data_IF_647901580988
#
_entry.id   IF_647901580988
#
_cell.length_a   1.000
_cell.length_b   1.000
_cell.length_c   1.000
_cell.angle_alpha   90.00
_cell.angle_beta   90.00
_cell.angle_gamma   90.00
#
_symmetry.space_group_name_H-M   'P 1'
#
loop_
_entity.id
_entity.type
_entity.pdbx_description
1 polymer ?
#
# COMPACT_ATOMS: atom_id res chain seq x y z
N UNK A 1 22.35 29.42 4.72
CA UNK A 1 21.35 29.27 3.39
C UNK A 1 21.95 28.05 2.61
N UNK A 2 23.07 28.25 2.88
CA UNK A 2 23.86 26.77 1.88
C UNK A 2 22.95 25.58 1.99
N UNK A 3 22.43 25.28 3.49
CA UNK A 3 22.24 23.71 3.18
C UNK A 3 20.89 23.63 3.17
N UNK A 4 20.17 24.93 3.15
CA UNK A 4 19.00 24.42 2.72
C UNK A 4 18.78 24.63 1.36
N UNK A 5 19.21 24.74 0.55
CA UNK A 5 19.40 25.03 -0.74
C UNK A 5 20.08 23.79 -1.58
N UNK A 6 21.21 23.00 -0.65
CA UNK A 6 21.32 21.39 -1.11
C UNK A 6 20.76 20.94 -0.69
N UNK A 7 20.13 21.01 0.21
CA UNK A 7 18.46 19.72 0.56
C UNK A 7 17.62 19.66 -0.19
N UNK A 8 17.31 21.44 -0.88
CA UNK A 8 16.29 21.08 -1.39
C UNK A 8 16.10 20.68 -2.51
N UNK A 9 17.78 20.85 -3.39
CA UNK A 9 18.88 20.44 -4.64
C UNK A 9 18.36 19.00 -4.75
N UNK A 10 18.98 18.13 -3.33
CA UNK A 10 18.89 17.27 -3.37
C UNK A 10 17.98 16.41 -3.51
N UNK A 11 16.58 16.97 -2.79
CA UNK A 11 15.49 16.02 -3.08
C UNK A 11 14.56 16.42 -4.34
N UNK A 12 15.04 17.79 -4.51
CA UNK A 12 13.94 18.07 -6.30
C UNK A 12 14.70 16.90 -7.05
N UNK A 13 16.26 16.98 -7.26
CA UNK A 13 17.15 15.74 -8.09
C UNK A 13 16.35 14.50 -7.47
N UNK A 14 16.18 14.20 -6.17
CA UNK A 14 15.60 12.26 -6.03
C UNK A 14 14.20 12.19 -6.89
N UNK A 15 13.49 13.44 -7.10
CA UNK A 15 12.20 13.17 -8.06
C UNK A 15 12.27 12.80 -9.23
N UNK A 16 13.30 13.83 -9.82
CA UNK A 16 13.83 13.62 -11.41
C UNK A 16 14.42 11.96 -11.47
N UNK A 17 15.37 11.54 -10.46
CA UNK A 17 15.43 10.65 -10.72
C UNK A 17 14.62 9.56 -10.16
N UNK A 18 13.41 9.43 -9.51
CA UNK A 18 12.20 8.60 -9.31
C UNK A 18 11.57 8.73 -10.71
N UNK A 19 11.26 9.54 -11.74
CA UNK A 19 10.67 10.00 -12.84
C UNK A 19 11.45 8.74 -13.86
N UNK A 20 12.85 8.87 -14.17
CA UNK A 20 13.59 8.51 -15.16
C UNK A 20 13.85 6.85 -14.66
N UNK A 21 13.86 6.39 -13.32
CA UNK A 21 13.75 5.30 -12.65
C UNK A 21 12.39 4.05 -13.16
N UNK A 22 11.26 5.10 -12.68
CA UNK A 22 10.01 4.08 -13.36
C UNK A 22 8.76 4.88 -14.02
N UNK A 23 9.30 4.78 -15.18
CA UNK A 23 8.49 5.81 -16.13
C UNK A 23 6.81 5.09 -16.30
N UNK A 24 7.28 3.86 -16.53
CA UNK A 24 5.67 3.37 -16.33
C UNK A 24 4.91 3.80 -15.38
N UNK A 25 5.37 3.63 -13.83
CA UNK A 25 4.48 4.03 -12.57
C UNK A 25 4.00 5.16 -12.90
N UNK A 26 4.66 6.74 -13.29
CA UNK A 26 4.83 7.72 -13.06
C UNK A 26 3.51 8.10 -14.53
N UNK A 27 3.70 7.62 -15.54
CA UNK A 27 2.60 7.94 -16.26
C UNK A 27 1.15 7.35 -15.88
N UNK A 28 1.35 5.86 -14.96
CA UNK A 28 0.12 6.02 -14.91
C UNK A 28 -0.27 6.51 -13.76
N UNK A 29 0.44 6.66 -12.64
CA UNK A 29 0.15 7.88 -11.60
C UNK A 29 -0.64 8.88 -12.31
N UNK A 30 0.30 9.98 -13.08
CA UNK A 30 0.01 11.00 -13.88
C UNK A 30 -1.64 10.74 -14.23
N UNK A 31 -1.61 9.69 -15.33
CA UNK A 31 -3.07 9.46 -16.09
C UNK A 31 -3.98 9.56 -15.02
N UNK A 32 -4.15 8.54 -14.21
CA UNK A 32 -4.96 8.44 -12.75
C UNK A 32 -5.58 9.67 -12.11
N UNK A 33 -4.52 10.46 -11.79
CA UNK A 33 -4.45 12.10 -10.83
C UNK A 33 -5.05 12.66 -11.70
N UNK A 34 -4.93 12.72 -13.43
CA UNK A 34 -5.71 13.30 -14.22
C UNK A 34 -7.05 13.25 -14.49
N UNK A 35 -7.30 11.58 -14.18
CA UNK A 35 -8.61 11.19 -14.34
C UNK A 35 -9.50 11.28 -13.38
N UNK A 36 -9.09 11.39 -12.07
CA UNK A 36 -9.42 11.79 -10.78
C UNK A 36 -9.83 13.30 -10.99
N UNK A 37 -9.08 14.01 -11.30
CA UNK A 37 -9.59 15.79 -10.60
C UNK A 37 -10.47 15.64 -12.21
N UNK A 38 -10.79 15.13 -13.33
CA UNK A 38 -11.67 15.69 -13.87
C UNK A 38 -13.00 14.66 -13.96
N UNK A 39 -12.51 13.63 -12.50
CA UNK A 39 -14.06 13.06 -12.17
C UNK A 39 -14.76 13.87 -11.36
N UNK A 40 -13.68 14.34 -10.36
CA UNK A 40 -14.03 15.86 -9.19
C UNK A 40 -15.14 16.40 -10.28
N UNK A 41 -14.63 17.62 -10.89
CA UNK A 41 -14.90 18.46 -12.13
C UNK A 41 -16.18 18.40 -12.17
N UNK A 42 -16.34 17.06 -12.66
CA UNK A 42 -17.62 16.71 -13.24
C UNK A 42 -18.75 16.40 -12.49
N UNK A 43 -18.41 14.99 -11.33
CA UNK A 43 -19.23 14.66 -10.23
C UNK A 43 -20.64 15.67 -9.78
N UNK A 44 -20.23 17.40 -9.32
CA UNK A 44 -21.25 17.86 -8.99
C UNK A 44 -22.38 18.32 -10.17
N UNK A 45 -22.36 17.70 -11.52
CA UNK A 45 -23.35 17.56 -12.02
C UNK A 45 -24.00 16.50 -12.77
N UNK A 46 -23.10 15.33 -12.82
CA UNK A 46 -23.59 13.94 -13.35
C UNK A 46 -22.63 12.92 -12.58
N UNK A 47 -23.31 11.55 -13.07
CA UNK A 47 -22.06 10.38 -12.32
C UNK A 47 -21.30 9.92 -13.54
N UNK A 48 -20.08 9.82 -13.26
CA UNK A 48 -19.18 9.72 -13.60
C UNK A 48 -19.16 8.61 -14.52
N UNK A 49 -18.78 8.60 -15.53
CA UNK A 49 -19.06 8.05 -17.28
C UNK A 49 -18.13 6.69 -16.79
N UNK A 50 -19.32 5.33 -17.05
CA UNK A 50 -18.72 4.32 -16.42
C UNK A 50 -17.05 3.84 -17.01
N UNK A 51 -16.60 4.31 -18.53
CA UNK A 51 -15.63 4.27 -19.14
C UNK A 51 -14.18 5.02 -18.28
N UNK A 52 -14.44 5.92 -17.58
CA UNK A 52 -14.01 6.73 -16.77
C UNK A 52 -13.06 6.16 -15.46
N UNK A 53 -14.53 5.53 -14.86
CA UNK A 53 -13.93 4.48 -13.55
C UNK A 53 -13.29 3.67 -13.88
N UNK A 54 -13.44 2.98 -14.96
CA UNK A 54 -12.46 1.71 -15.56
C UNK A 54 -11.37 2.12 -15.65
N UNK A 55 -11.12 3.35 -16.56
CA UNK A 55 -9.74 3.61 -16.67
C UNK A 55 -8.80 4.16 -15.64
N UNK A 56 -9.31 4.86 -14.43
CA UNK A 56 -8.63 4.53 -13.41
C UNK A 56 -8.39 3.77 -12.71
N UNK A 57 -9.36 2.49 -12.67
CA UNK A 57 -8.61 1.33 -11.83
C UNK A 57 -7.41 0.62 -12.98
N UNK A 58 -8.18 0.71 -14.20
CA UNK A 58 -6.27 0.21 -14.67
C UNK A 58 -5.63 1.27 -14.91
N UNK A 59 -5.23 2.28 -14.66
CA UNK A 59 -4.33 3.38 -14.34
C UNK A 59 -3.60 2.95 -13.14
N UNK A 60 -4.05 2.47 -12.25
CA UNK A 60 -3.83 1.98 -10.66
C UNK A 60 -3.24 0.89 -10.80
N UNK A 61 -3.99 -0.12 -11.78
CA UNK A 61 -3.18 -1.31 -11.48
C UNK A 61 -1.89 -1.11 -12.66
N UNK A 62 -1.63 -0.36 -13.78
CA UNK A 62 -0.67 -0.15 -14.28
C UNK A 62 0.48 0.50 -13.83
N UNK A 63 0.17 1.54 -12.53
CA UNK A 63 1.05 1.93 -11.58
C UNK A 63 2.13 0.96 -10.91
N UNK A 64 1.23 -0.37 -10.37
CA UNK A 64 1.92 -1.13 -9.47
C UNK A 64 2.79 -1.75 -10.26
N UNK A 65 1.78 -2.27 -11.75
CA UNK A 65 2.95 -2.98 -12.73
C UNK A 65 4.34 -2.93 -13.35
N UNK A 66 4.00 -1.39 -13.25
CA UNK A 66 5.48 -0.42 -13.97
C UNK A 66 6.21 -0.73 -12.84
N UNK A 67 5.94 -0.67 -11.46
CA UNK A 67 6.99 -1.13 -9.78
C UNK A 67 7.83 -2.37 -10.52
N UNK A 68 6.79 -3.56 -10.58
CA UNK A 68 7.22 -4.91 -10.57
C UNK A 68 8.01 -4.90 -11.45
N UNK A 69 7.61 -4.23 -12.70
CA UNK A 69 8.47 -4.50 -14.13
C UNK A 69 10.03 -3.69 -13.79
N UNK A 70 9.89 -2.43 -13.40
CA UNK A 70 10.95 -2.36 -12.83
C UNK A 70 11.99 -2.77 -11.91
N UNK A 71 11.27 -3.29 -10.57
CA UNK A 71 12.18 -4.43 -9.69
C UNK A 71 12.76 -5.38 -10.31
N UNK A 72 11.70 -5.77 -11.06
CA UNK A 72 12.04 -7.67 -11.87
C UNK A 72 13.53 -7.45 -12.60
N UNK A 73 13.78 -6.14 -13.49
CA UNK A 73 15.03 -5.47 -14.44
C UNK A 73 15.70 -5.29 -13.04
N UNK A 74 15.91 -4.74 -12.14
CA UNK A 74 16.67 -4.54 -11.40
C UNK A 74 17.80 -5.82 -10.15
N UNK A 75 16.47 -6.77 -10.12
CA UNK A 75 16.54 -7.67 -9.95
C UNK A 75 17.48 -9.09 -10.63
N UNK A 76 16.84 -9.32 -11.49
CA UNK A 76 17.66 -9.79 -12.75
C UNK A 76 18.35 -9.68 -13.28
N UNK A 77 19.69 -9.81 -13.59
CA UNK A 77 20.67 -9.23 -14.81
C UNK A 77 20.08 -9.84 -16.54
N UNK A 78 19.49 -10.92 -16.45
CA UNK A 78 19.03 -11.08 -17.55
C UNK A 78 17.63 -10.38 -18.19
N UNK A 79 16.84 -9.65 -17.56
CA UNK A 79 15.24 -9.30 -17.16
C UNK A 79 16.27 -7.50 -17.76
N UNK A 80 17.21 -7.21 -16.85
CA UNK A 80 18.39 -5.95 -17.66
C UNK A 80 18.18 -5.63 -18.69
N UNK A 81 18.79 -7.02 -19.04
CA UNK A 81 19.68 -6.95 -20.62
C UNK A 81 18.00 -7.41 -21.32
N UNK A 82 16.85 -7.33 -20.78
CA UNK A 82 15.89 -7.24 -21.69
C UNK A 82 14.95 -6.50 -21.20
N UNK A 83 15.30 -5.13 -20.95
CA UNK A 83 14.47 -4.30 -20.41
C UNK A 83 13.38 -3.85 -21.49
N UNK A 84 13.85 -3.18 -22.70
CA UNK A 84 12.70 -3.01 -23.44
C UNK A 84 11.16 -3.82 -23.61
N UNK A 85 11.51 -5.18 -23.73
CA UNK A 85 10.86 -6.31 -23.96
C UNK A 85 9.91 -6.17 -22.31
N UNK A 86 10.36 -6.56 -21.10
CA UNK A 86 9.93 -6.23 -20.17
C UNK A 86 9.03 -4.90 -19.94
N UNK A 87 9.37 -3.79 -20.35
CA UNK A 87 8.48 -2.47 -20.32
C UNK A 87 6.95 -2.69 -21.45
N UNK A 88 7.46 -2.98 -22.96
CA UNK A 88 6.79 -3.65 -23.32
C UNK A 88 5.51 -4.21 -23.03
N UNK A 89 5.87 -5.68 -22.64
CA UNK A 89 4.89 -6.54 -21.82
C UNK A 89 3.99 -5.50 -20.66
N UNK A 90 4.58 -5.08 -19.56
CA UNK A 90 3.75 -4.51 -18.95
C UNK A 90 3.51 -3.22 -19.42
N UNK A 91 3.58 -2.74 -20.31
CA UNK A 91 2.79 -1.67 -20.98
C UNK A 91 1.53 -2.35 -21.62
N UNK A 92 1.63 -3.41 -22.50
CA UNK A 92 0.85 -4.33 -23.06
C UNK A 92 -0.48 -5.31 -22.26
N UNK A 93 0.20 -5.14 -20.63
CA UNK A 93 -0.76 -6.19 -20.37
C UNK A 93 -1.73 -4.70 -19.28
N UNK A 94 -1.32 -3.37 -19.27
CA UNK A 94 -2.37 -1.92 -18.88
C UNK A 94 -3.46 -2.20 -19.66
N UNK A 95 -3.23 -2.08 -21.23
CA UNK A 95 -4.93 -2.00 -21.96
C UNK A 95 -5.28 -3.93 -21.99
N UNK A 96 -4.79 -4.66 -22.03
CA UNK A 96 -5.23 -5.72 -21.68
C UNK A 96 -6.21 -6.04 -20.79
N UNK A 97 -5.92 -5.40 -19.58
CA UNK A 97 -6.55 -5.54 -18.34
C UNK A 97 -7.67 -4.42 -18.55
N UNK A 98 -7.86 -3.37 -19.26
CA UNK A 98 -9.00 -2.82 -19.82
C UNK A 98 -9.87 -3.74 -20.58
N UNK A 99 -9.42 -4.20 -21.48
CA UNK A 99 -10.39 -4.78 -22.41
C UNK A 99 -11.02 -6.40 -21.33
N UNK A 100 -10.52 -6.50 -20.44
CA UNK A 100 -11.22 -7.71 -19.51
C UNK A 100 -12.10 -7.13 -18.94
N UNK A 101 -12.35 -5.84 -18.35
CA UNK A 101 -13.14 -5.32 -17.60
C UNK A 101 -14.51 -4.47 -18.67
N UNK A 102 -13.76 -4.30 -20.23
CA UNK A 102 -14.79 -3.45 -20.80
C UNK A 102 -16.00 -4.12 -21.18
N UNK A 103 -16.42 -5.47 -21.27
CA UNK A 103 -17.63 -5.67 -21.28
C UNK A 103 -18.40 -6.01 -19.78
N UNK A 104 -18.01 -5.33 -18.95
CA UNK A 104 -18.88 -5.43 -17.69
C UNK A 104 -19.51 -3.93 -17.46
N UNK A 105 -20.87 -4.19 -17.66
CA UNK A 105 -22.27 -3.34 -17.76
C UNK A 105 -22.42 -1.94 -16.57
N UNK A 106 -21.22 -2.22 -15.45
CA UNK A 106 -20.99 -1.81 -14.15
C UNK A 106 -19.81 -1.76 -13.61
N UNK A 107 -19.40 -1.18 -12.20
CA UNK A 107 -18.43 -1.24 -11.70
C UNK A 107 -18.76 -2.46 -10.63
N UNK A 108 -19.31 -3.85 -10.76
CA UNK A 108 -19.74 -4.66 -9.94
C UNK A 108 -18.73 -4.58 -9.01
N UNK A 109 -19.41 -5.46 -7.48
CA UNK A 109 -18.40 -6.22 -6.67
C UNK A 109 -17.22 -6.74 -7.12
N UNK A 110 -17.60 -7.37 -7.76
CA UNK A 110 -17.00 -8.54 -8.40
C UNK A 110 -16.08 -8.27 -9.12
N UNK A 111 -15.53 -7.15 -9.56
CA UNK A 111 -14.94 -6.34 -11.17
C UNK A 111 -13.65 -5.65 -10.44
N UNK A 112 -14.49 -5.02 -8.65
CA UNK A 112 -13.50 -4.28 -8.07
C UNK A 112 -12.96 -5.04 -7.02
N UNK A 113 -13.06 -6.12 -6.63
CA UNK A 113 -12.81 -7.49 -5.71
C UNK A 113 -11.06 -7.57 -6.83
N UNK A 114 -11.86 -8.38 -7.80
CA UNK A 114 -10.48 -8.82 -8.89
C UNK A 114 -9.44 -7.89 -8.92
N UNK A 115 -10.10 -6.45 -8.89
CA UNK A 115 -8.76 -5.33 -9.29
C UNK A 115 -7.92 -4.87 -8.32
N UNK A 116 -9.05 -5.62 -6.86
CA UNK A 116 -8.06 -5.25 -5.52
C UNK A 116 -6.67 -6.37 -5.58
N UNK A 117 -7.96 -7.45 -5.67
CA UNK A 117 -6.54 -8.43 -4.97
C UNK A 117 -5.71 -8.96 -6.36
N UNK A 118 -5.50 -8.42 -7.52
CA UNK A 118 -4.35 -8.00 -8.28
C UNK A 118 -3.42 -6.97 -8.29
N UNK A 119 -4.05 -6.00 -7.84
CA UNK A 119 -3.54 -4.70 -6.91
C UNK A 119 -2.71 -5.14 -5.69
N UNK A 120 -3.63 -6.23 -4.99
CA UNK A 120 -2.68 -6.76 -3.80
C UNK A 120 -1.53 -7.29 -4.29
N UNK A 121 -1.93 -8.42 -5.28
CA UNK A 121 -0.69 -9.50 -5.34
C UNK A 121 0.63 -8.60 -6.05
N UNK A 122 0.33 -7.74 -6.99
CA UNK A 122 1.92 -6.77 -7.26
C UNK A 122 2.21 -6.06 -6.74
N UNK A 123 1.50 -5.69 -5.54
CA UNK A 123 2.18 -5.09 -3.98
C UNK A 123 3.07 -6.02 -3.35
N UNK A 124 2.10 -7.35 -3.28
CA UNK A 124 3.37 -8.42 -2.88
C UNK A 124 4.14 -8.81 -3.88
N UNK A 125 4.38 -8.71 -4.90
CA UNK A 125 5.13 -9.05 -5.55
C UNK A 125 6.71 -8.24 -5.27
N UNK A 126 6.10 -6.81 -5.93
CA UNK A 126 7.31 -5.68 -5.83
C UNK A 126 8.12 -5.79 -4.31
N UNK A 127 7.60 -5.92 -3.15
CA UNK A 127 7.96 -6.03 -1.97
C UNK A 127 8.69 -7.42 -1.86
N UNK A 128 8.30 -8.28 -2.44
CA UNK A 128 8.75 -9.56 -2.26
C UNK A 128 10.31 -9.81 -3.29
N UNK A 129 10.06 -9.59 -4.41
CA UNK A 129 11.22 -9.61 -5.54
C UNK A 129 12.74 -8.54 -5.24
N UNK A 130 13.04 -8.31 -4.91
CA UNK A 130 14.40 -7.81 -4.44
C UNK A 130 14.89 -8.79 -3.04
N UNK A 131 13.98 -9.00 -2.56
CA UNK A 131 14.66 -10.72 -1.64
C UNK A 131 14.52 -11.61 -2.63
N UNK A 132 14.09 -11.91 -3.28
CA UNK A 132 14.01 -13.19 -3.94
C UNK A 132 15.58 -14.20 -4.06
N UNK A 133 15.38 -15.27 -3.40
CA UNK A 133 16.17 -16.28 -3.64
C UNK A 133 17.57 -15.54 -2.47
N UNK A 134 17.05 -14.92 -1.50
CA UNK A 134 18.14 -14.76 -0.61
C UNK A 134 19.00 -13.30 -0.62
N UNK A 135 18.77 -12.67 -2.39
CA UNK A 135 19.69 -11.91 -2.62
C UNK A 135 19.68 -10.11 -1.54
N UNK A 136 18.64 -10.29 -0.95
CA UNK A 136 18.88 -9.15 -0.09
C UNK A 136 17.94 -9.46 1.24
N UNK A 137 17.47 -8.94 2.65
CA UNK A 137 16.73 -9.45 3.56
C UNK A 137 15.56 -8.67 3.23
N UNK A 138 14.65 -9.69 3.54
CA UNK A 138 13.33 -9.49 3.08
C UNK A 138 12.45 -8.33 4.11
N UNK A 139 12.87 -8.36 5.64
CA UNK A 139 12.42 -8.04 6.46
C UNK A 139 12.77 -6.43 6.51
N UNK A 140 14.53 -6.37 5.97
CA UNK A 140 15.03 -4.46 5.92
C UNK A 140 14.18 -4.00 4.78
N UNK A 141 13.99 -4.91 3.74
CA UNK A 141 13.37 -4.29 2.49
C UNK A 141 11.77 -4.04 2.90
N UNK A 142 10.93 -5.09 3.60
CA UNK A 142 9.30 -4.57 4.45
C UNK A 142 9.63 -3.25 5.18
N UNK A 143 10.65 -3.11 5.79
CA UNK A 143 11.16 -1.70 7.43
C UNK A 143 11.21 -0.34 5.62
N UNK A 144 12.05 -0.27 5.26
CA UNK A 144 12.55 0.38 4.04
C UNK A 144 11.18 0.85 3.50
N UNK A 145 10.22 -0.04 2.69
CA UNK A 145 8.97 0.62 2.00
C UNK A 145 8.28 0.95 3.19
N UNK A 146 7.99 0.07 4.65
CA UNK A 146 7.17 1.04 5.38
C UNK A 146 7.62 2.14 5.76
N UNK A 147 9.04 2.83 6.12
CA UNK A 147 9.69 3.36 6.73
C UNK A 147 9.56 4.91 5.40
N UNK A 148 9.66 4.50 3.69
CA UNK A 148 9.15 5.53 2.93
C UNK A 148 8.18 5.74 2.60
N UNK A 149 6.78 4.59 2.97
CA UNK A 149 5.34 4.82 2.64
C UNK A 149 4.97 5.99 3.99
N UNK A 150 5.47 5.89 5.10
CA UNK A 150 4.98 6.35 6.23
C UNK A 150 5.79 8.04 6.13
N UNK A 151 6.56 8.18 6.00
CA UNK A 151 7.55 9.58 5.54
C UNK A 151 6.75 10.33 4.35
N UNK A 152 6.35 9.66 3.47
CA UNK A 152 5.58 10.16 2.13
C UNK A 152 4.52 10.23 2.63
N UNK A 153 3.17 10.00 3.34
CA UNK A 153 2.60 10.20 3.55
C UNK A 153 2.35 11.45 4.49
N UNK A 154 3.15 11.49 5.37
CA UNK A 154 3.27 12.45 6.11
C UNK A 154 3.97 13.67 5.53
N UNK A 155 4.59 13.67 4.35
CA UNK A 155 5.07 14.89 4.03
C UNK A 155 3.65 15.56 2.86
N UNK A 156 2.72 14.34 2.34
CA UNK A 156 1.87 15.15 1.24
C UNK A 156 0.83 15.49 2.77
N UNK A 157 0.35 14.74 4.21
CA UNK A 157 0.00 14.96 5.06
C UNK A 157 0.21 16.77 5.54
N UNK A 158 1.80 17.30 5.86
CA UNK A 158 1.60 18.64 6.26
C UNK A 158 1.63 19.72 4.87
N UNK A 159 1.88 19.28 3.29
CA UNK A 159 1.33 19.46 2.34
C UNK A 159 0.16 20.08 1.85
N UNK A 160 -0.76 18.62 2.03
CA UNK A 160 -2.28 18.74 2.26
C UNK A 160 -2.87 20.09 3.05
N UNK A 161 -2.61 20.06 4.45
CA UNK A 161 -2.81 21.00 5.17
C UNK A 161 -2.26 22.28 4.93
N UNK A 162 -1.51 22.53 4.46
CA UNK A 162 -0.64 23.71 3.87
C UNK A 162 -1.24 24.70 2.92
N UNK A 163 -1.87 23.59 2.06
CA UNK A 163 -2.05 23.83 0.64
C UNK A 163 -3.86 23.86 0.96
N UNK A 164 -4.59 23.51 1.98
CA UNK A 164 -5.82 23.69 2.18
C UNK A 164 -6.27 24.94 2.71
N UNK A 165 -4.79 25.18 3.82
CA UNK A 165 -5.33 26.47 4.79
C UNK A 165 -4.82 27.92 3.66
N UNK A 166 -3.82 27.39 2.44
CA UNK A 166 -3.66 28.99 2.16
C UNK A 166 -5.43 29.15 1.07
N UNK A 167 -5.73 27.66 0.35
CA UNK A 167 -6.76 27.54 -0.44
C UNK A 167 -8.24 28.42 0.81
N UNK A 168 -8.24 27.78 1.85
CA UNK A 168 -9.31 28.34 3.04
C UNK A 168 -8.72 29.84 3.14
N UNK A 169 -8.38 30.28 2.94
CA UNK A 169 -7.67 31.72 3.53
C UNK A 169 -8.17 32.64 2.47
N UNK A 170 -7.70 32.13 1.29
CA UNK A 170 -8.03 33.24 -0.34
C UNK A 170 -9.77 33.07 -0.54
N UNK A 171 -10.76 31.83 0.08
CA UNK A 171 -11.45 31.60 0.21
C UNK A 171 -12.58 32.30 1.08
N UNK A 172 -11.83 32.78 2.22
CA UNK A 172 -12.41 34.01 3.28
C UNK A 172 -12.11 35.33 3.19
N UNK A 173 -10.74 35.82 2.72
CA UNK A 173 -10.36 36.66 2.74
C UNK A 173 -10.63 37.37 1.88
N UNK A 174 -10.33 36.91 0.38
CA UNK A 174 -10.12 37.60 -1.15
C UNK A 174 -11.08 37.25 -1.63
N UNK A 175 -11.66 35.75 -2.26
CA UNK A 175 -12.89 35.94 -3.07
C UNK A 175 -12.98 34.33 -2.80
N UNK A 176 -14.52 33.93 -2.94
CA UNK A 176 -15.15 32.38 -3.57
C UNK A 176 -13.88 31.73 -4.30
N UNK A 177 -13.57 30.28 -3.84
CA UNK A 177 -13.34 29.77 -4.80
C UNK A 177 -14.28 28.14 -4.46
N UNK A 178 -13.76 27.76 -5.84
CA UNK A 178 -14.52 26.37 -6.28
C UNK A 178 -14.31 25.41 -5.53
N UNK A 179 -15.25 24.91 -4.43
CA UNK A 179 -14.86 23.94 -3.53
C UNK A 179 -13.98 22.93 -4.47
N UNK A 180 -14.32 22.10 -5.37
CA UNK A 180 -13.38 21.49 -6.03
C UNK A 180 -12.00 21.57 -6.16
N UNK A 181 -11.69 22.63 -5.60
CA UNK A 181 -10.41 23.60 -5.93
C UNK A 181 -9.52 22.37 -4.67
N UNK A 182 -9.91 22.82 -3.58
CA UNK A 182 -10.00 21.73 -1.97
C UNK A 182 -9.62 19.98 -2.33
N UNK A 183 -10.94 19.73 -3.01
CA UNK A 183 -10.75 18.18 -3.07
C UNK A 183 -9.25 17.90 -4.77
N UNK A 184 -9.18 18.54 -5.62
CA UNK A 184 -8.32 18.54 -6.75
C UNK A 184 -6.63 18.53 -6.03
N UNK A 185 -6.65 19.57 -5.42
CA UNK A 185 -5.63 19.49 -4.50
C UNK A 185 -5.32 18.38 -3.87
N UNK A 186 -6.26 18.00 -2.99
CA UNK A 186 -5.95 16.89 -2.34
C UNK A 186 -5.99 15.94 -3.36
N UNK A 187 -6.50 15.38 -4.49
CA UNK A 187 -5.70 14.25 -5.11
C UNK A 187 -4.92 14.09 -5.94
N UNK A 188 -3.58 15.53 -6.14
CA UNK A 188 -2.86 16.06 -6.56
C UNK A 188 -1.38 15.41 -5.76
N UNK A 189 -1.97 15.64 -4.68
CA UNK A 189 -0.96 15.56 -3.27
C UNK A 189 -1.06 14.12 -3.13
N UNK A 190 -1.80 13.17 -2.81
CA UNK A 190 -2.09 12.01 -2.32
C UNK A 190 -2.02 10.85 -3.58
N UNK A 191 -2.19 11.34 -4.88
CA UNK A 191 -2.49 10.30 -6.10
C UNK A 191 -0.72 10.50 -6.84
N UNK A 192 -0.72 11.32 -6.75
CA UNK A 192 0.85 11.75 -7.70
C UNK A 192 1.95 11.92 -6.65
N UNK A 193 1.70 13.24 -6.12
CA UNK A 193 3.00 13.68 -5.22
C UNK A 193 3.61 12.41 -4.11
N UNK A 194 2.44 12.12 -3.78
CA UNK A 194 3.16 10.78 -2.04
C UNK A 194 3.44 10.01 -3.07
N UNK A 195 2.53 9.19 -3.68
CA UNK A 195 3.47 7.91 -4.83
C UNK A 195 4.88 8.64 -5.16
N UNK A 196 5.00 9.00 -6.02
CA UNK A 196 6.36 9.87 -6.84
C UNK A 196 7.21 10.24 -5.31
N UNK A 197 7.23 10.86 -4.92
CA UNK A 197 7.94 10.96 -3.82
C UNK A 197 8.54 9.76 -2.85
N UNK A 198 7.11 8.40 -2.34
CA UNK A 198 7.94 7.24 -1.67
C UNK A 198 8.73 6.54 -2.90
N UNK A 199 8.45 6.47 -4.43
CA UNK A 199 9.70 5.65 -5.14
C UNK A 199 10.57 6.47 -5.11
N UNK A 200 10.76 7.74 -4.95
CA UNK A 200 12.50 8.77 -5.10
C UNK A 200 12.88 8.06 -3.23
N UNK A 201 12.39 7.62 -2.44
CA UNK A 201 13.06 6.84 -1.21
C UNK A 201 13.62 5.52 -1.23
N UNK A 202 13.02 5.05 -2.17
CA UNK A 202 13.69 3.27 -2.57
C UNK A 202 14.67 3.26 -2.29
N UNK A 203 15.61 2.70 -2.37
CA UNK A 203 17.07 2.62 -2.56
C UNK A 203 16.98 1.68 -4.04
N UNK A 204 17.98 1.40 -4.79
CA UNK A 204 18.12 0.12 -5.85
C UNK A 204 19.37 -1.16 -4.47
N UNK A 205 18.05 -2.07 -4.21
CA UNK A 205 18.30 -2.99 -2.77
C UNK A 205 19.35 -3.68 -3.33
N UNK A 206 19.78 -4.30 -5.09
CA UNK A 206 20.67 -5.16 -5.51
C UNK A 206 21.56 -4.55 -6.12
N UNK A 207 21.52 -3.19 -6.64
CA UNK A 207 22.57 -2.94 -7.12
C UNK A 207 24.19 -3.10 -6.46
N UNK A 208 25.37 -3.09 -7.35
CA UNK A 208 26.68 -3.45 -7.25
C UNK A 208 27.13 -1.85 -7.04
N UNK A 209 26.72 -0.76 -7.22
CA UNK A 209 27.51 0.45 -7.11
C UNK A 209 27.25 1.27 -5.39
N UNK A 210 28.61 1.53 -5.36
CA UNK A 210 28.94 2.18 -4.10
C UNK A 210 28.38 2.87 -3.18
N UNK A 211 27.80 3.79 -4.15
CA UNK A 211 26.85 4.98 -4.05
C UNK A 211 25.27 4.55 -3.65
N UNK A 212 24.86 3.86 -4.38
CA UNK A 212 23.69 2.63 -4.34
C UNK A 212 23.59 1.80 -3.09
N UNK A 213 24.58 1.07 -3.03
CA UNK A 213 25.22 0.27 -1.34
C UNK A 213 25.06 1.60 -0.34
N UNK A 214 26.05 2.04 -0.36
CA UNK A 214 25.87 3.23 0.95
C UNK A 214 24.45 3.52 1.41
N UNK A 215 23.61 4.06 0.30
CA UNK A 215 22.10 4.78 0.24
C UNK A 215 21.61 3.09 0.94
N UNK A 216 21.47 2.28 0.43
CA UNK A 216 20.33 1.01 0.81
C UNK A 216 20.49 0.79 2.43
N UNK A 217 22.52 0.82 2.66
CA UNK A 217 22.54 0.14 4.34
C UNK A 217 21.92 1.71 5.12
N UNK A 218 22.32 2.86 4.97
CA UNK A 218 21.58 4.27 5.38
C UNK A 218 19.85 4.27 5.31
N UNK A 219 19.23 3.42 4.33
CA UNK A 219 17.63 3.31 4.31
C UNK A 219 17.45 1.71 5.72
N UNK A 220 18.01 1.17 5.16
CA UNK A 220 18.14 0.14 6.74
C UNK A 220 18.05 0.38 8.12
N UNK A 221 18.43 1.62 8.29
CA UNK A 221 18.68 1.95 9.61
C UNK A 221 17.77 2.19 10.38
N UNK A 222 16.92 1.66 11.28
CA UNK A 222 16.11 1.47 12.33
C UNK A 222 15.65 2.95 13.19
N UNK A 223 14.58 3.71 12.72
CA UNK A 223 14.51 5.08 13.57
C UNK A 223 13.88 4.73 14.58
N UNK A 224 14.44 5.41 15.81
CA UNK A 224 13.98 5.31 17.23
C UNK A 224 12.36 5.68 17.13
N UNK A 225 12.09 6.17 16.80
CA UNK A 225 10.94 7.18 16.75
C UNK A 225 9.52 5.82 16.14
N UNK A 226 10.02 4.82 15.34
CA UNK A 226 9.55 3.41 14.94
C UNK A 226 9.56 2.72 15.35
N UNK A 227 11.20 2.79 16.65
CA UNK A 227 11.21 1.46 17.28
C UNK A 227 10.21 1.53 18.62
N UNK A 228 10.23 2.83 19.35
CA UNK A 228 9.03 3.22 20.25
C UNK A 228 7.41 3.29 19.68
N UNK A 229 7.02 2.89 18.87
CA UNK A 229 5.89 3.06 18.12
C UNK A 229 5.03 1.18 17.57
N UNK A 230 6.25 0.75 17.54
CA UNK A 230 6.29 -1.19 17.02
C UNK A 230 6.14 -1.24 18.52
N UNK A 231 7.45 -1.17 19.45
CA UNK A 231 7.40 -2.03 20.50
C UNK A 231 6.95 -1.55 22.10
N UNK A 232 6.22 -0.55 21.88
CA UNK A 232 5.89 -0.03 23.15
C UNK A 232 4.55 0.52 22.86
N UNK A 233 4.10 0.51 21.85
CA UNK A 233 2.70 1.14 21.55
C UNK A 233 1.77 0.13 20.52
N UNK A 234 2.35 -0.52 19.79
CA UNK A 234 1.20 -1.36 18.76
C UNK A 234 1.82 -2.69 19.41
N UNK A 235 3.25 -3.35 19.87
CA UNK A 235 2.82 -4.53 20.24
C UNK A 235 1.82 -5.19 21.30
N UNK A 236 2.08 -3.98 22.49
CA UNK A 236 1.08 -4.32 23.78
C UNK A 236 -0.36 -3.89 23.01
N UNK A 237 -0.57 -3.08 22.35
CA UNK A 237 -1.96 -2.66 22.05
C UNK A 237 -2.51 -4.40 20.96
N UNK A 238 -1.91 -4.97 20.15
CA UNK A 238 -1.80 -6.08 19.95
C UNK A 238 -2.35 -7.52 20.87
N UNK A 239 -1.24 -7.31 21.94
CA UNK A 239 -1.41 -8.33 22.98
C UNK A 239 -2.93 -7.73 23.30
N UNK A 240 -3.58 -6.89 24.11
CA UNK A 240 -4.84 -6.64 24.37
C UNK A 240 -5.84 -6.82 23.64
N UNK A 241 -5.51 -7.35 21.74
CA UNK A 241 -6.54 -7.29 21.65
C UNK A 241 -6.59 -8.77 21.28
N UNK A 242 -5.78 -9.10 20.96
CA UNK A 242 -5.67 -11.28 21.46
C UNK A 242 -6.02 -11.29 22.60
N UNK A 243 -5.68 -10.87 24.03
CA UNK A 243 -6.55 -11.15 25.13
C UNK A 243 -8.11 -11.49 25.03
N UNK A 244 -8.74 -10.10 23.97
CA UNK A 244 -9.78 -9.45 23.80
C UNK A 244 -10.66 -10.80 23.05
N UNK A 245 -10.00 -11.18 21.89
CA UNK A 245 -10.31 -12.34 21.21
C UNK A 245 -10.40 -13.22 21.58
N UNK A 246 -9.55 -14.04 22.60
CA UNK A 246 -9.85 -15.11 23.24
C UNK A 246 -10.49 -15.48 23.92
N UNK A 247 -11.00 -14.25 25.05
CA UNK A 247 -12.02 -14.10 25.90
C UNK A 247 -13.55 -14.25 25.09
N UNK A 248 -13.37 -13.66 23.91
CA UNK A 248 -14.65 -13.79 22.84
C UNK A 248 -14.41 -15.43 22.39
N UNK A 249 -13.30 -15.83 22.37
CA UNK A 249 -13.56 -16.98 21.73
C UNK A 249 -13.80 -18.19 22.74
N UNK A 250 -13.41 -18.19 23.77
CA UNK A 250 -14.01 -18.81 25.09
C UNK A 250 -15.60 -18.68 24.97
N UNK A 251 -16.09 -17.51 25.29
CA UNK A 251 -17.41 -17.27 25.10
C UNK A 251 -18.06 -17.88 23.89
N UNK A 252 -17.24 -17.53 22.94
CA UNK A 252 -18.09 -18.50 21.60
C UNK A 252 -18.21 -20.22 22.50
N UNK A 253 -17.54 -21.06 22.55
CA UNK A 253 -17.34 -22.60 23.22
C UNK A 253 -18.13 -22.63 24.65
N UNK A 254 -18.61 -21.67 25.20
CA UNK A 254 -19.20 -21.57 26.12
C UNK A 254 -20.98 -21.61 26.07
N UNK A 255 -21.07 -20.80 25.10
CA UNK A 255 -22.40 -20.47 24.87
C UNK A 255 -22.87 -21.02 23.41
N UNK A 256 -22.09 -21.88 23.01
CA UNK A 256 -22.32 -22.41 20.99
C UNK A 256 -22.90 -21.81 20.20
N UNK A 257 -22.93 -20.19 20.91
CA UNK A 257 -23.97 -19.64 19.96
C UNK A 257 -22.70 -18.41 18.87
N UNK A 258 -22.68 -18.63 17.66
CA UNK A 258 -21.77 -18.63 17.08
C UNK A 258 -22.53 -16.60 16.25
N UNK A 259 -21.65 -15.77 16.19
CA UNK A 259 -22.09 -14.84 16.48
C UNK A 259 -21.99 -14.08 14.68
N UNK A 260 -23.14 -13.37 14.30
CA UNK A 260 -23.33 -12.75 12.79
C UNK A 260 -22.58 -12.01 12.29
N UNK A 261 -21.20 -12.12 11.51
CA UNK A 261 -20.96 -10.79 10.64
C UNK A 261 -19.81 -10.58 11.00
N UNK A 262 -20.05 -9.75 12.24
CA UNK A 262 -18.70 -8.95 12.96
C UNK A 262 -17.78 -9.61 13.21
N UNK A 263 -17.64 -10.84 13.19
CA UNK A 263 -15.81 -12.10 14.03
C UNK A 263 -14.70 -11.62 12.69
N UNK A 264 -15.35 -11.78 11.38
CA UNK A 264 -14.68 -11.98 10.28
C UNK A 264 -13.69 -11.03 10.15
N UNK A 265 -14.28 -9.63 9.71
CA UNK A 265 -13.39 -8.22 10.09
C UNK A 265 -12.98 -8.22 10.88
N UNK A 266 -13.25 -8.83 12.23
CA UNK A 266 -11.85 -7.98 13.62
C UNK A 266 -10.64 -9.02 13.15
N UNK A 267 -11.05 -10.36 12.88
CA UNK A 267 -9.78 -10.88 13.26
C UNK A 267 -9.17 -10.92 11.90
N UNK A 268 -9.54 -10.88 10.38
CA UNK A 268 -8.63 -10.25 9.52
C UNK A 268 -8.08 -8.66 9.45
N UNK A 269 -8.45 -8.22 10.48
CA UNK A 269 -7.83 -6.39 10.73
C UNK A 269 -6.22 -6.52 11.95
N UNK A 270 -6.93 -7.81 13.04
CA UNK A 270 -6.03 -8.27 13.98
C UNK A 270 -4.78 -8.86 13.16
N UNK A 271 -4.76 -9.91 11.57
CA UNK A 271 -4.04 -10.99 11.72
C UNK A 271 -3.66 -9.12 10.48
N UNK A 272 -4.10 -8.71 9.61
CA UNK A 272 -2.96 -7.90 8.78
C UNK A 272 -2.10 -7.15 9.53
N UNK A 273 -2.49 -6.72 10.80
CA UNK A 273 -1.94 -5.46 11.25
C UNK A 273 -0.46 -6.13 12.02
N UNK A 274 -0.89 -7.26 12.78
CA UNK A 274 0.02 -8.40 13.38
C UNK A 274 0.80 -9.30 12.65
N UNK A 275 0.68 -8.97 11.18
CA UNK A 275 1.84 -10.02 10.72
C UNK A 275 2.50 -8.41 10.04
N UNK A 276 1.89 -7.39 9.47
CA UNK A 276 2.95 -6.25 9.26
C UNK A 276 4.02 -5.95 10.62
N UNK A 277 3.17 -5.73 11.94
CA UNK A 277 4.20 -5.76 13.04
C UNK A 277 4.94 -6.65 13.44
N UNK A 278 4.69 -7.62 13.22
CA UNK A 278 5.70 -9.07 12.93
C UNK A 278 6.98 -9.16 11.92
N UNK A 279 6.57 -8.76 10.72
CA UNK A 279 8.08 -8.27 10.41
C UNK A 279 8.50 -7.09 10.39
N UNK A 280 7.80 -5.91 10.92
CA UNK A 280 8.78 -5.20 11.43
C UNK A 280 9.94 -5.11 12.72
N UNK A 281 8.66 -6.17 13.54
CA UNK A 281 9.90 -6.10 14.66
C UNK A 281 11.36 -7.14 14.65
N UNK A 282 10.94 -7.72 13.57
CA UNK A 282 12.46 -8.69 13.08
C UNK A 282 13.78 -7.82 13.51
N UNK A 283 13.67 -6.63 12.77
CA UNK A 283 15.08 -6.17 12.96
C UNK A 283 15.27 -5.51 14.13
N UNK A 284 14.33 -5.75 15.20
CA UNK A 284 14.12 -5.22 16.61
C UNK A 284 14.98 -6.04 17.85
N UNK A 285 15.60 -6.41 18.43
CA UNK A 285 16.20 -6.46 19.54
C UNK A 285 15.57 -6.50 21.20
N UNK A 286 14.75 -5.71 21.36
CA UNK A 286 14.44 -5.41 22.66
C UNK A 286 13.66 -6.69 23.14
N UNK A 287 12.78 -6.95 24.21
CA UNK A 287 12.44 -8.03 25.16
C UNK A 287 11.07 -8.34 24.54
N UNK A 288 10.41 -7.12 24.43
CA UNK A 288 8.92 -7.11 23.85
C UNK A 288 8.60 -7.52 22.66
N UNK A 289 9.93 -7.52 21.54
CA UNK A 289 9.23 -7.96 20.28
C UNK A 289 10.17 -9.47 19.86
N UNK A 290 10.84 -9.83 20.73
CA UNK A 290 11.48 -11.06 21.04
C UNK A 290 10.13 -12.20 21.88
N UNK A 291 9.39 -11.25 22.69
CA UNK A 291 8.18 -12.52 23.04
C UNK A 291 6.74 -12.02 22.24
N UNK A 292 6.99 -11.04 21.61
CA UNK A 292 5.93 -11.10 20.79
C UNK A 292 6.07 -12.11 19.08
N UNK A 293 7.24 -12.44 18.81
CA UNK A 293 7.67 -13.01 17.81
C UNK A 293 7.62 -14.27 18.03
N UNK A 294 7.59 -15.15 19.39
CA UNK A 294 7.36 -16.18 20.08
C UNK A 294 5.83 -16.53 20.19
N UNK A 295 4.90 -15.26 20.36
CA UNK A 295 3.99 -15.32 20.60
C UNK A 295 2.36 -15.23 19.87
N UNK A 296 2.55 -14.27 19.24
CA UNK A 296 2.02 -14.02 17.74
C UNK A 296 1.47 -15.02 17.29
N UNK A 297 2.86 -15.57 16.70
CA UNK A 297 2.07 -17.14 15.37
C UNK A 297 1.22 -17.76 16.17
N UNK A 298 1.43 -17.92 17.37
CA UNK A 298 0.20 -18.96 18.16
C UNK A 298 -0.96 -18.58 17.97
N UNK A 299 -0.87 -17.32 18.68
CA UNK A 299 -2.05 -16.38 18.67
C UNK A 299 -2.73 -16.54 17.35
N UNK A 300 -1.77 -15.81 16.34
CA UNK A 300 -2.41 -16.06 14.51
C UNK A 300 -3.26 -17.31 14.16
N UNK A 301 -2.83 -18.48 14.62
CA UNK A 301 -2.97 -19.66 14.27
C UNK A 301 -4.59 -19.78 14.78
N UNK A 302 -4.57 -19.79 15.90
CA UNK A 302 -5.44 -20.21 17.12
C UNK A 302 -6.65 -19.38 16.49
N UNK A 303 -6.64 -18.17 16.18
CA UNK A 303 -7.62 -16.87 15.38
C UNK A 303 -7.92 -17.47 14.09
N UNK A 304 -7.15 -17.81 13.44
CA UNK A 304 -7.71 -18.41 11.92
C UNK A 304 -8.45 -19.75 11.99
N UNK A 305 -8.00 -20.46 12.94
CA UNK A 305 -8.62 -21.49 12.92
C UNK A 305 -10.46 -21.49 13.86
N UNK A 306 -10.05 -20.49 14.59
CA UNK A 306 -11.85 -19.57 14.76
C UNK A 306 -12.56 -19.41 13.63
N UNK A 307 -11.69 -18.51 12.79
CA UNK A 307 -11.89 -17.94 11.25
C UNK A 307 -12.96 -18.94 10.77
N UNK A 308 -12.08 -20.09 10.32
CA UNK A 308 -12.41 -21.35 9.36
C UNK A 308 -13.49 -22.10 10.02
N UNK A 309 -13.95 -22.05 10.71
CA UNK A 309 -14.84 -22.77 12.13
C UNK A 309 -15.99 -21.67 11.49
N UNK A 310 -15.73 -20.41 12.14
CA UNK A 310 -17.04 -19.40 11.89
C UNK A 310 -17.14 -19.69 10.14
N UNK A 311 -16.37 -19.78 9.19
CA UNK A 311 -16.92 -19.56 7.62
C UNK A 311 -17.33 -21.19 7.56
N UNK A 312 -16.94 -22.21 8.08
CA UNK A 312 -17.58 -23.44 7.44
C UNK A 312 -19.04 -23.29 7.70
N UNK A 313 -19.55 -23.28 8.93
CA UNK A 313 -20.49 -23.32 9.69
C UNK A 313 -21.69 -22.33 8.53
N UNK A 314 -21.30 -21.05 8.40
CA UNK A 314 -21.73 -20.26 7.68
C UNK A 314 -21.89 -20.92 5.83
N UNK A 315 -21.43 -21.57 5.84
CA UNK A 315 -21.15 -22.03 4.60
C UNK A 315 -22.21 -23.12 4.26
N UNK A 316 -22.47 -24.02 5.21
CA UNK A 316 -23.10 -24.69 5.56
C UNK A 316 -24.95 -24.39 5.43
N UNK A 317 -25.11 -23.30 6.39
CA UNK A 317 -25.93 -22.91 6.42
C UNK A 317 -26.75 -21.88 5.71
N UNK A 318 -25.88 -21.14 4.64
CA UNK A 318 -26.51 -20.14 3.82
C UNK A 318 -25.94 -20.69 2.49
N UNK A 319 -25.07 -21.26 2.04
CA UNK A 319 -24.21 -21.67 0.66
C UNK A 319 -23.06 -20.93 0.59
N UNK A 320 -22.76 -20.97 -0.27
CA UNK A 320 -21.26 -20.25 -0.87
C UNK A 320 -21.63 -18.87 -1.46
N UNK A 321 -21.35 -17.63 -0.58
CA UNK A 321 -21.36 -16.34 -1.80
C UNK A 321 -20.18 -15.87 -1.32
N UNK A 322 -20.24 -14.59 -2.70
CA UNK A 322 -18.96 -14.28 -3.13
C UNK A 322 -17.97 -13.92 -2.21
N UNK A 323 -18.44 -13.06 -1.15
CA UNK A 323 -17.88 -12.48 -0.38
C UNK A 323 -17.35 -13.79 1.44
N UNK A 324 -18.10 -14.87 0.59
CA UNK A 324 -17.53 -15.93 1.50
C UNK A 324 -16.06 -16.76 1.19
N UNK A 325 -15.98 -16.72 -0.37
CA UNK A 325 -15.06 -17.68 -1.15
C UNK A 325 -13.65 -16.64 -0.99
N UNK A 326 -13.69 -15.36 -0.41
CA UNK A 326 -12.65 -14.82 -0.42
C UNK A 326 -11.72 -14.79 1.14
N UNK A 327 -12.68 -15.46 1.63
CA UNK A 327 -12.14 -15.59 3.05
C UNK A 327 -11.52 -16.72 3.68
N UNK A 328 -12.04 -18.00 2.79
CA UNK A 328 -11.33 -19.11 2.85
C UNK A 328 -10.13 -19.00 1.86
#
# INVERSE_FOLDING_TARGET
MNRFIESSIKTTRGLFDAVARFPITVFCLGCATTLACYMIIISLDEKPELILQKLMFTFLLGAFLGVVAQFSCERFERLKRMRLPVYLISALLIPSYYLIILPAPSMTFTVIIRTIVAIFAMFCAFIWLPSFKDKADFNNIALIHFKSAFTSALYAAVLSAGCTSIIAAIDILLFKVNQDAFLITLCIIWLFFADLYYLSLLPKFNSESEEDRKYAAQAEIYPRLLEILVSYIVIPLIAVYSIVLTAYFIKILITLKWPTGQLGPMILAYSAVGLVTFILSNQLKNKFTLIFRLVFPKALILMVIMQLISVAIRVNAYGVTESRYYVI
#
